data_IF_174329288841
#
_entry.id   IF_174329288841
#
_cell.length_a   1.000
_cell.length_b   1.000
_cell.length_c   1.000
_cell.angle_alpha   90.00
_cell.angle_beta   90.00
_cell.angle_gamma   90.00
#
_symmetry.space_group_name_H-M   'P 1'
#
loop_
_entity.id
_entity.type
_entity.pdbx_description
1 polymer ?
#
# COMPACT_ATOMS: atom_id res chain seq x y z
N UNK A 1 -15.92 0.99 11.86
CA UNK A 1 -14.80 0.33 10.61
C UNK A 1 -12.96 -0.17 11.21
N UNK A 2 -12.65 -1.26 10.66
CA UNK A 2 -12.11 -2.34 11.36
C UNK A 2 -11.05 -1.67 10.10
N UNK A 3 -9.66 -1.44 10.96
CA UNK A 3 -8.58 -1.59 9.60
C UNK A 3 -6.70 -1.73 10.49
N UNK A 4 -5.94 -2.30 9.76
CA UNK A 4 -5.18 -3.00 10.14
C UNK A 4 -3.82 -2.13 11.25
N UNK A 5 -3.62 -3.26 11.97
CA UNK A 5 -2.60 -2.43 13.12
C UNK A 5 -2.84 -1.37 14.19
N UNK A 6 -2.59 0.02 13.58
CA UNK A 6 -2.36 0.71 14.67
C UNK A 6 -2.82 2.54 13.57
N UNK A 7 -3.47 3.33 14.49
CA UNK A 7 -3.86 4.56 13.44
C UNK A 7 -2.08 5.53 13.09
N UNK A 8 -2.31 5.70 12.58
CA UNK A 8 -1.49 6.37 11.30
C UNK A 8 -0.76 5.89 9.71
N UNK A 9 -0.80 4.19 10.07
CA UNK A 9 -0.74 3.69 8.58
C UNK A 9 -0.77 3.97 7.28
N UNK A 10 -0.66 3.79 6.66
CA UNK A 10 -1.17 4.34 4.83
C UNK A 10 -3.00 4.45 4.76
N UNK A 11 -3.25 2.78 5.19
CA UNK A 11 -4.79 3.04 4.60
C UNK A 11 -5.79 3.44 6.05
N UNK A 12 -4.83 3.74 6.56
CA UNK A 12 -6.20 4.22 8.20
C UNK A 12 -5.76 6.03 7.84
N UNK A 13 -4.44 6.52 7.31
CA UNK A 13 -4.86 7.69 6.82
C UNK A 13 -5.65 8.41 5.69
N UNK A 14 -5.47 7.30 4.85
CA UNK A 14 -6.13 7.42 3.25
C UNK A 14 -7.64 7.46 3.68
N UNK A 15 -8.21 6.58 4.77
CA UNK A 15 -9.19 6.44 4.88
C UNK A 15 -10.18 7.55 5.74
N UNK A 16 -8.70 8.02 6.60
CA UNK A 16 -9.42 9.43 7.53
C UNK A 16 -9.42 10.80 6.39
N UNK A 17 -8.98 10.84 5.71
CA UNK A 17 -8.50 11.96 4.67
C UNK A 17 -10.01 11.92 4.15
N UNK A 18 -10.34 10.73 3.40
CA UNK A 18 -11.22 10.37 2.30
C UNK A 18 -12.81 10.79 2.98
N UNK A 19 -12.73 10.28 4.31
CA UNK A 19 -13.74 10.83 5.37
C UNK A 19 -14.44 12.08 5.34
N UNK A 20 -13.02 12.48 5.68
CA UNK A 20 -12.78 14.42 5.96
C UNK A 20 -13.25 15.33 4.44
N UNK A 21 -12.62 14.50 3.62
CA UNK A 21 -13.42 15.06 2.37
C UNK A 21 -14.72 15.23 2.28
N UNK A 22 -15.25 14.15 2.01
CA UNK A 22 -16.92 14.02 2.81
C UNK A 22 -17.73 14.26 3.49
N UNK A 23 -16.87 15.17 4.55
CA UNK A 23 -17.51 16.20 5.57
C UNK A 23 -17.78 14.94 6.90
N UNK A 24 -17.44 13.71 6.91
CA UNK A 24 -17.75 12.50 7.60
C UNK A 24 -16.48 13.06 8.89
N UNK A 25 -16.53 12.75 10.54
CA UNK A 25 -15.33 13.28 10.95
C UNK A 25 -15.05 11.79 12.18
N UNK A 26 -13.99 11.64 11.42
CA UNK A 26 -13.41 10.24 11.99
C UNK A 26 -13.23 10.48 13.66
N UNK A 27 -13.52 9.11 14.06
CA UNK A 27 -13.67 8.80 15.46
C UNK A 27 -14.86 9.42 16.53
N UNK A 28 -15.67 10.52 15.64
CA UNK A 28 -17.21 10.61 15.76
C UNK A 28 -18.26 10.20 15.37
N UNK A 29 -18.12 10.25 14.30
CA UNK A 29 -19.15 9.86 13.15
C UNK A 29 -19.09 8.57 12.63
N UNK A 30 -18.06 7.79 12.76
CA UNK A 30 -17.32 6.61 12.61
C UNK A 30 -16.07 6.11 13.46
N UNK A 31 -16.60 5.14 14.14
CA UNK A 31 -15.69 4.51 15.25
C UNK A 31 -14.24 3.76 14.65
N UNK A 32 -13.50 3.67 14.55
CA UNK A 32 -12.42 3.52 13.92
C UNK A 32 -11.72 2.22 14.68
N UNK A 33 -11.93 0.57 14.31
CA UNK A 33 -11.03 -0.04 15.51
C UNK A 33 -9.89 -0.66 14.72
N UNK A 34 -8.95 -0.42 15.47
CA UNK A 34 -7.75 -1.68 14.91
C UNK A 34 -7.60 -3.01 15.78
N UNK A 35 -6.84 -3.54 14.91
CA UNK A 35 -6.94 -5.28 14.90
C UNK A 35 -5.85 -5.87 13.53
N UNK A 36 -4.82 -7.14 14.56
CA UNK A 36 -4.71 -7.70 13.18
C UNK A 36 -4.71 -8.32 12.10
N UNK A 37 -4.37 -8.00 11.13
CA UNK A 37 -5.33 -8.20 9.60
C UNK A 37 -5.86 -9.54 9.54
N UNK A 38 -5.43 -10.64 10.01
CA UNK A 38 -5.57 -11.99 10.12
C UNK A 38 -6.72 -12.06 10.83
N UNK A 39 -7.30 -11.44 12.21
CA UNK A 39 -7.92 -11.26 12.92
C UNK A 39 -9.31 -10.28 12.50
N UNK A 40 -9.00 -9.65 11.93
CA UNK A 40 -9.98 -8.72 11.03
C UNK A 40 -10.47 -9.42 9.80
N UNK A 41 -10.13 -10.66 9.26
CA UNK A 41 -10.40 -11.48 8.06
C UNK A 41 -11.46 -12.30 8.85
N UNK A 42 -11.14 -13.05 10.08
CA UNK A 42 -12.10 -14.09 11.16
C UNK A 42 -13.44 -13.41 11.62
N UNK A 43 -13.13 -11.73 12.03
CA UNK A 43 -13.94 -11.24 12.50
C UNK A 43 -15.37 -10.56 11.19
N UNK A 44 -15.07 -10.43 10.18
CA UNK A 44 -15.44 -10.47 8.65
C UNK A 44 -16.04 -11.77 8.46
N UNK A 45 -15.31 -12.47 8.73
CA UNK A 45 -16.27 -14.26 7.66
C UNK A 45 -16.91 -14.64 8.61
N UNK A 46 -16.97 -14.00 10.09
CA UNK A 46 -17.79 -14.64 11.26
C UNK A 46 -19.29 -13.94 10.92
N UNK A 47 -19.01 -12.61 10.75
CA UNK A 47 -20.26 -11.73 10.14
C UNK A 47 -20.33 -10.52 11.89
N UNK A 48 -19.52 -10.88 12.76
CA UNK A 48 -19.02 -9.76 13.30
C UNK A 48 -19.00 -8.02 13.36
N UNK A 49 -18.47 -8.67 12.00
CA UNK A 49 -18.07 -6.40 11.34
C UNK A 49 -18.40 -6.85 10.18
N UNK A 50 -18.99 -5.87 9.92
CA UNK A 50 -19.86 -5.54 8.30
C UNK A 50 -18.73 -4.49 7.63
N UNK A 51 -17.93 -3.74 8.06
CA UNK A 51 -16.53 -2.96 7.05
C UNK A 51 -15.09 -3.00 7.76
N UNK A 52 -14.62 -2.96 6.41
CA UNK A 52 -13.14 -2.97 6.97
C UNK A 52 -12.61 -2.77 5.70
N UNK A 53 -11.36 -1.51 5.89
CA UNK A 53 -10.31 -1.20 5.25
C UNK A 53 -8.73 -1.95 5.47
N UNK A 54 -8.73 -3.02 4.61
CA UNK A 54 -7.75 -3.37 4.19
C UNK A 54 -6.68 -3.63 2.96
N UNK A 55 -5.18 -4.23 3.02
CA UNK A 55 -4.61 -4.42 1.95
C UNK A 55 -5.02 -5.63 1.73
N UNK A 56 -4.04 -5.95 0.22
CA UNK A 56 -4.05 -7.23 -0.28
C UNK A 56 -3.46 -7.57 0.25
N UNK A 57 -3.18 -9.32 0.78
CA UNK A 57 -3.81 -10.41 -0.26
C UNK A 57 -5.19 -10.37 1.29
N UNK A 58 -5.51 -9.50 2.23
CA UNK A 58 -6.63 -9.52 3.43
C UNK A 58 -7.82 -9.02 2.54
N UNK A 59 -8.01 -8.28 1.50
CA UNK A 59 -9.38 -7.89 0.58
C UNK A 59 -9.89 -9.19 0.22
N UNK A 60 -9.04 -10.22 -0.76
CA UNK A 60 -9.23 -11.12 -1.06
C UNK A 60 -9.39 -12.67 -0.24
N UNK A 61 -8.59 -12.63 1.31
CA UNK A 61 -9.16 -13.58 2.09
C UNK A 61 -10.71 -12.96 2.61
N UNK A 62 -11.33 -11.72 2.70
CA UNK A 62 -12.78 -11.24 3.70
C UNK A 62 -13.73 -11.82 2.53
N UNK A 63 -13.20 -11.17 1.04
CA UNK A 63 -14.51 -11.80 -0.04
C UNK A 63 -14.25 -12.89 -0.54
N UNK A 64 -13.46 -14.07 -0.42
CA UNK A 64 -13.13 -15.36 -0.19
C UNK A 64 -14.72 -16.20 0.19
N UNK A 65 -15.30 -17.04 -0.98
CA UNK A 65 -16.57 -17.79 -0.36
C UNK A 65 -17.68 -16.82 -0.56
N UNK A 66 -17.41 -15.71 -1.33
CA UNK A 66 -19.06 -14.40 -1.35
C UNK A 66 -19.43 -13.96 0.18
N UNK A 67 -18.35 -14.08 0.90
CA UNK A 67 -18.54 -13.47 2.01
C UNK A 67 -18.28 -11.62 2.15
N UNK A 68 -17.81 -10.89 1.36
CA UNK A 68 -17.48 -9.74 1.32
C UNK A 68 -17.83 -9.48 -0.49
N UNK A 69 -18.50 -8.13 -0.37
CA UNK A 69 -17.78 -6.81 -1.87
C UNK A 69 -16.44 -5.83 -1.31
N UNK A 70 -16.14 -5.82 -2.51
CA UNK A 70 -15.30 -4.44 -2.37
C UNK A 70 -16.03 -3.27 -2.56
N UNK A 71 -16.14 -2.24 -1.94
CA UNK A 71 -17.12 -1.22 -1.71
C UNK A 71 -16.12 -0.19 -2.33
N UNK A 72 -14.48 -0.27 -1.95
CA UNK A 72 -13.97 1.55 -2.77
C UNK A 72 -12.54 1.04 -2.89
N UNK A 73 -11.85 1.60 -3.81
CA UNK A 73 -10.41 1.48 -3.80
C UNK A 73 -9.81 2.47 -3.81
N UNK A 74 -9.25 2.07 -2.71
CA UNK A 74 -8.38 3.77 -1.89
C UNK A 74 -7.14 4.23 -3.11
N UNK A 75 -7.06 3.24 -4.62
CA UNK A 75 -5.76 3.86 -5.29
C UNK A 75 -6.10 4.62 -6.01
N UNK A 76 -7.88 4.06 -6.58
CA UNK A 76 -8.09 5.01 -7.41
C UNK A 76 -8.85 6.12 -7.12
N UNK A 77 -9.44 5.88 -6.03
CA UNK A 77 -10.06 7.38 -5.49
C UNK A 77 -9.15 8.38 -5.22
N UNK A 78 -8.12 7.73 -4.40
CA UNK A 78 -6.46 8.74 -4.16
C UNK A 78 -6.03 9.79 -5.77
N UNK A 79 -6.27 8.52 -6.72
CA UNK A 79 -5.63 9.10 -8.28
C UNK A 79 -6.56 9.94 -8.53
N UNK A 80 -7.94 9.62 -8.32
CA UNK A 80 -8.84 10.67 -8.62
C UNK A 80 -9.17 12.05 -8.30
N UNK A 81 -8.82 12.18 -7.12
CA UNK A 81 -8.67 13.22 -5.84
C UNK A 81 -7.29 14.13 -6.60
N UNK A 82 -6.35 13.51 -6.40
CA UNK A 82 -5.03 13.79 -6.57
C UNK A 82 -4.40 14.88 -8.15
N UNK A 83 -5.60 14.15 -8.81
CA UNK A 83 -5.54 14.13 -10.74
C UNK A 83 -4.14 13.81 -10.73
N UNK A 84 -3.65 12.51 -10.41
CA UNK A 84 -2.32 11.44 -10.85
C UNK A 84 -3.06 9.93 -11.22
N UNK A 85 -2.16 9.17 -12.04
CA UNK A 85 -2.52 7.65 -11.98
C UNK A 85 -2.84 6.97 -10.80
N UNK A 86 -3.76 6.36 -10.65
CA UNK A 86 -4.68 5.17 -9.54
C UNK A 86 -4.17 4.61 -9.23
N UNK A 87 -2.30 4.55 -8.22
CA UNK A 87 -1.27 4.22 -7.30
C UNK A 87 -1.23 5.13 -6.37
N UNK A 88 -0.52 4.77 -5.07
CA UNK A 88 0.14 5.19 -4.33
C UNK A 88 1.53 4.91 -4.00
N UNK A 89 2.16 5.57 -3.71
CA UNK A 89 3.91 6.04 -3.74
C UNK A 89 4.05 5.63 -2.20
N UNK A 90 3.60 4.59 -1.90
CA UNK A 90 3.80 3.92 -0.52
C UNK A 90 4.63 2.69 -0.20
N UNK A 91 5.93 2.68 -1.44
CA UNK A 91 6.65 1.56 -1.25
C UNK A 91 7.59 2.11 -2.07
N UNK A 92 9.23 1.94 -1.68
CA UNK A 92 10.32 2.52 -2.47
C UNK A 92 11.64 1.69 -1.97
N UNK A 93 12.42 2.21 -2.69
CA UNK A 93 13.80 1.43 -2.70
C UNK A 93 14.71 2.60 -1.95
N UNK A 94 15.09 2.22 -0.65
CA UNK A 94 16.08 3.52 -0.20
C UNK A 94 17.41 2.67 0.38
N UNK A 95 18.41 3.97 0.28
CA UNK A 95 20.10 3.47 0.82
C UNK A 95 20.31 4.61 1.15
N UNK A 96 21.29 5.04 2.19
CA UNK A 96 21.93 5.96 2.32
C UNK A 96 22.66 6.63 1.38
N UNK A 97 23.09 8.01 1.89
CA UNK A 97 23.85 8.55 0.68
C UNK A 97 24.89 8.26 0.70
N UNK A 98 25.99 8.51 1.96
CA UNK A 98 26.80 7.75 1.63
C UNK A 98 27.24 6.42 1.00
N UNK A 99 26.42 5.52 1.20
CA UNK A 99 26.79 4.17 0.46
C UNK A 99 26.02 4.61 -1.19
N UNK A 100 25.17 5.11 -1.69
CA UNK A 100 24.95 5.63 -3.25
C UNK A 100 26.04 6.27 -3.41
N UNK A 101 27.01 7.16 -2.67
CA UNK A 101 28.32 7.95 -3.25
C UNK A 101 29.26 7.13 -3.27
N UNK A 102 29.25 6.29 -2.38
CA UNK A 102 30.64 4.96 -2.69
C UNK A 102 30.41 4.16 -3.60
N UNK A 103 29.53 3.59 -3.53
CA UNK A 103 29.30 2.41 -4.44
C UNK A 103 28.16 2.57 -5.32
N UNK A 104 28.25 3.62 -6.04
CA UNK A 104 26.74 3.93 -7.22
C UNK A 104 26.58 3.32 -8.15
N UNK A 105 27.51 1.73 -8.51
CA UNK A 105 26.98 1.17 -9.57
C UNK A 105 26.51 -0.41 -8.85
N UNK A 106 26.95 -0.47 -7.30
CA UNK A 106 26.18 -1.48 -7.03
C UNK A 106 24.77 -0.87 -6.56
N UNK A 107 24.26 0.44 -6.64
CA UNK A 107 23.59 0.77 -6.28
C UNK A 107 22.43 0.43 -7.70
N UNK A 108 23.05 0.94 -8.38
CA UNK A 108 22.22 0.80 -10.11
C UNK A 108 21.92 -0.64 -10.31
N UNK A 109 23.41 -1.75 -9.96
CA UNK A 109 23.13 -2.88 -10.42
C UNK A 109 21.61 -3.72 -9.18
N UNK A 110 21.37 -3.41 -8.09
CA UNK A 110 20.37 -3.64 -7.24
C UNK A 110 19.00 -3.10 -7.58
N UNK A 111 18.80 -1.92 -8.48
CA UNK A 111 17.47 -1.36 -8.82
C UNK A 111 17.79 -1.94 -10.13
N UNK A 112 18.36 -2.62 -11.15
CA UNK A 112 18.24 -2.94 -12.18
C UNK A 112 17.82 -4.09 -11.99
N UNK A 113 18.84 -5.19 -11.10
CA UNK A 113 18.06 -6.65 -10.90
C UNK A 113 16.36 -6.49 -10.18
N UNK A 114 16.31 -5.33 -9.62
CA UNK A 114 14.81 -5.25 -9.08
C UNK A 114 13.71 -5.07 -9.81
N UNK A 115 14.02 -4.16 -10.48
CA UNK A 115 13.31 -4.50 -11.95
C UNK A 115 13.42 -5.40 -12.35
N UNK A 116 13.94 -5.97 -12.51
CA UNK A 116 13.86 -6.92 -13.36
C UNK A 116 13.43 -8.24 -12.95
N UNK A 117 13.19 -8.77 -11.74
CA UNK A 117 12.81 -9.75 -10.76
C UNK A 117 11.43 -9.00 -10.80
N UNK A 118 11.08 -7.62 -10.34
CA UNK A 118 9.28 -7.41 -11.10
C UNK A 118 8.62 -7.78 -12.32
N UNK A 119 9.45 -7.28 -13.60
CA UNK A 119 9.40 -7.77 -14.34
C UNK A 119 9.04 -9.46 -14.51
N UNK A 120 9.96 -10.30 -14.58
CA UNK A 120 9.94 -11.60 -14.64
C UNK A 120 8.94 -12.13 -13.74
N UNK A 121 8.48 -11.54 -12.54
CA UNK A 121 7.51 -12.11 -11.79
C UNK A 121 5.90 -11.25 -12.16
N UNK A 122 5.96 -10.88 -12.99
CA UNK A 122 4.45 -9.95 -14.16
C UNK A 122 4.05 -11.52 -14.87
N UNK A 123 5.71 -11.61 -15.68
CA UNK A 123 5.43 -12.80 -17.02
C UNK A 123 5.13 -14.08 -16.74
N UNK A 124 5.80 -14.07 -15.42
CA UNK A 124 5.60 -15.67 -14.88
C UNK A 124 5.08 -15.81 -13.62
N UNK A 125 4.08 -15.76 -13.32
CA UNK A 125 2.79 -15.06 -12.04
C UNK A 125 2.73 -16.52 -11.01
N UNK A 126 2.39 -17.60 -12.23
CA UNK A 126 2.07 -18.72 -11.37
C UNK A 126 3.30 -19.94 -10.68
N UNK A 127 4.49 -19.51 -11.11
CA UNK A 127 5.97 -19.77 -10.67
C UNK A 127 6.63 -18.97 -9.83
N UNK A 128 5.67 -17.34 -9.66
CA UNK A 128 6.72 -16.56 -8.86
C UNK A 128 5.68 -17.10 -7.92
N UNK A 129 4.55 -17.25 -7.81
CA UNK A 129 3.47 -18.20 -6.63
C UNK A 129 4.23 -19.16 -6.01
N UNK A 130 4.39 -20.20 -6.33
CA UNK A 130 5.27 -21.34 -6.05
C UNK A 130 6.31 -21.40 -5.56
N UNK A 131 7.20 -20.01 -5.58
CA UNK A 131 8.40 -19.43 -5.04
C UNK A 131 8.06 -18.96 -3.73
N UNK A 132 6.71 -18.53 -3.78
CA UNK A 132 6.36 -16.86 -2.95
C UNK A 132 6.08 -18.14 -1.48
N UNK A 133 5.33 -19.58 -2.17
CA UNK A 133 4.62 -20.10 -0.78
C UNK A 133 5.83 -20.78 0.34
N UNK A 134 6.84 -20.68 -0.03
CA UNK A 134 8.07 -20.85 0.65
C UNK A 134 8.25 -20.19 1.98
N UNK A 135 7.39 -18.64 1.81
CA UNK A 135 7.57 -17.45 2.69
C UNK A 135 6.45 -17.31 3.37
N UNK A 136 5.53 -17.24 2.14
CA UNK A 136 4.00 -16.86 2.87
C UNK A 136 3.43 -17.67 3.26
N UNK A 137 2.61 -18.43 4.76
CA UNK A 137 1.54 -18.86 4.67
C UNK A 137 0.12 -18.54 4.19
N UNK A 138 -0.08 -18.52 2.71
CA UNK A 138 -1.27 -17.83 2.40
C UNK A 138 -1.97 -18.83 0.82
N UNK A 139 -2.97 -19.36 0.77
CA UNK A 139 -3.21 -20.40 -0.34
C UNK A 139 -2.80 -19.40 -1.21
N UNK A 140 -2.42 -20.20 -2.46
CA UNK A 140 -1.69 -19.44 -3.85
C UNK A 140 -3.04 -18.98 -4.70
N UNK A 141 -4.18 -20.23 -4.86
CA UNK A 141 -5.36 -19.70 -5.20
C UNK A 141 -6.07 -17.87 -4.53
N UNK A 142 -6.03 -17.42 -3.37
CA UNK A 142 -5.55 -16.17 -2.62
C UNK A 142 -4.84 -15.29 -3.28
N UNK A 143 -3.33 -15.66 -3.31
CA UNK A 143 -2.73 -14.88 -4.07
C UNK A 143 -2.82 -14.50 -5.26
N UNK A 144 -3.14 -15.38 -5.95
CA UNK A 144 -3.45 -15.36 -7.80
C UNK A 144 -4.72 -14.18 -8.02
N UNK A 145 -5.75 -14.69 -6.82
CA UNK A 145 -6.52 -13.47 -6.98
C UNK A 145 -6.87 -11.93 -6.40
N UNK A 146 -5.67 -12.00 -5.41
CA UNK A 146 -5.08 -10.58 -5.48
C UNK A 146 -4.16 -9.84 -6.30
N UNK A 147 -3.16 -10.79 -6.91
CA UNK A 147 -2.98 -10.31 -7.71
C UNK A 147 -3.77 -9.49 -9.18
N UNK A 148 -4.78 -9.93 -9.44
CA UNK A 148 -6.02 -9.63 -10.00
C UNK A 148 -5.66 -7.63 -10.11
N UNK A 149 -5.65 -7.65 -8.30
CA UNK A 149 -5.91 -6.12 -8.04
C UNK A 149 -4.37 -5.31 -7.55
N UNK A 150 -3.71 -6.11 -7.06
CA UNK A 150 -1.91 -6.11 -6.59
C UNK A 150 -1.57 -5.20 -7.75
N UNK A 151 -0.80 -4.43 -7.97
CA UNK A 151 0.15 -4.08 -8.96
C UNK A 151 1.50 -4.10 -8.94
N UNK A 152 2.28 -4.88 -9.26
CA UNK A 152 3.84 -4.56 -9.14
C UNK A 152 4.23 -4.02 -10.10
N UNK A 153 5.03 -2.96 -10.18
CA UNK A 153 6.09 -2.21 -11.53
C UNK A 153 6.82 -1.49 -10.83
N UNK A 154 7.93 -0.99 -11.39
CA UNK A 154 8.97 -0.33 -11.26
C UNK A 154 8.79 1.45 -11.86
N UNK A 155 9.07 2.06 -10.87
CA UNK A 155 8.78 3.47 -11.23
C UNK A 155 10.18 4.70 -11.02
N UNK A 156 10.81 4.68 -11.72
CA UNK A 156 12.21 5.49 -11.44
C UNK A 156 11.94 6.94 -10.84
N UNK A 157 12.18 7.43 -10.03
CA UNK A 157 11.85 8.78 -9.35
C UNK A 157 12.33 9.71 -10.17
N UNK A 158 12.89 9.99 -11.14
CA UNK A 158 12.71 11.36 -12.21
C UNK A 158 11.12 11.31 -12.75
N UNK A 159 10.29 10.09 -12.80
CA UNK A 159 9.67 9.98 -13.29
C UNK A 159 8.22 9.69 -12.35
N UNK A 160 8.56 9.65 -10.98
CA UNK A 160 7.33 9.86 -9.43
C UNK A 160 7.92 10.83 -8.47
N UNK A 161 8.92 11.55 -8.52
CA UNK A 161 9.39 12.73 -7.50
C UNK A 161 7.82 13.46 -7.11
N UNK A 162 7.32 13.89 -8.15
CA UNK A 162 5.94 14.56 -7.38
C UNK A 162 4.84 14.28 -7.00
N UNK A 163 4.45 12.93 -7.43
CA UNK A 163 3.64 12.30 -6.77
C UNK A 163 3.80 11.76 -5.33
N UNK A 164 5.25 11.42 -5.06
CA UNK A 164 5.95 11.11 -4.18
C UNK A 164 5.64 12.32 -2.86
N UNK A 165 6.19 13.61 -3.63
CA UNK A 165 6.24 14.72 -3.18
C UNK A 165 5.06 15.19 -2.32
N UNK A 166 3.88 15.21 -3.32
CA UNK A 166 2.45 15.13 -2.95
C UNK A 166 1.94 14.18 -1.89
N UNK A 167 2.11 12.85 -1.75
CA UNK A 167 1.87 12.16 -0.95
C UNK A 167 2.27 12.34 0.16
N UNK A 168 3.48 12.70 0.55
CA UNK A 168 4.16 12.45 1.72
C UNK A 168 3.92 14.07 2.71
N UNK A 169 3.54 15.53 1.41
CA UNK A 169 3.08 16.49 2.10
C UNK A 169 1.49 16.42 2.88
N UNK A 170 1.02 15.68 2.05
CA UNK A 170 -0.71 15.29 2.36
C UNK A 170 -0.80 14.31 3.65
N UNK A 171 0.00 13.49 3.54
CA UNK A 171 0.40 12.73 5.12
C UNK A 171 1.05 13.31 6.36
N UNK A 172 1.68 14.58 5.93
CA UNK A 172 2.11 15.30 7.12
C UNK A 172 0.60 16.56 7.22
N UNK A 173 0.22 16.84 6.73
CA UNK A 173 -0.93 17.32 6.68
C UNK A 173 -2.03 16.71 7.68
N UNK A 174 -2.62 15.52 7.41
CA UNK A 174 -3.38 14.93 8.08
C UNK A 174 -3.00 14.30 9.05
N UNK A 175 -1.86 14.09 9.56
CA UNK A 175 -0.90 13.28 10.00
C UNK A 175 0.47 13.96 11.15
N UNK A 176 0.28 15.25 10.90
CA UNK A 176 1.57 15.33 11.73
C UNK A 176 2.21 14.99 12.75
N UNK A 177 1.36 14.52 13.58
CA UNK A 177 2.53 13.69 14.70
C UNK A 177 2.96 12.75 14.73
N UNK A 178 2.55 11.94 13.13
CA UNK A 178 3.67 10.84 12.39
C UNK A 178 4.11 10.97 11.43
N UNK A 179 4.10 12.18 11.00
CA UNK A 179 5.01 12.72 9.64
C UNK A 179 5.35 14.36 10.08
N UNK A 180 6.09 14.44 11.15
CA UNK A 180 6.84 16.06 11.41
C UNK A 180 7.12 16.89 10.51
N UNK A 181 7.86 16.50 9.62
CA UNK A 181 8.01 16.94 8.52
C UNK A 181 8.15 16.55 6.56
N UNK A 182 8.10 17.53 5.59
CA UNK A 182 7.93 16.46 4.70
C UNK A 182 9.78 16.43 4.70
N UNK A 183 10.52 15.41 3.65
CA UNK A 183 11.97 15.43 3.24
C UNK A 183 12.20 16.59 2.20
N UNK A 184 13.55 16.94 2.16
CA UNK A 184 13.77 17.80 1.95
C UNK A 184 14.40 16.99 -0.02
N UNK A 185 15.13 17.86 -0.77
CA UNK A 185 15.26 17.27 -2.10
C UNK A 185 16.51 16.30 -2.19
N UNK A 186 17.21 15.93 -0.79
CA UNK A 186 18.06 15.10 -1.14
C UNK A 186 17.61 13.17 -0.09
N UNK A 187 16.28 13.31 -0.24
CA UNK A 187 15.42 12.46 0.05
C UNK A 187 15.49 11.83 -1.45
N UNK A 188 15.06 12.21 -2.65
CA UNK A 188 15.46 11.72 -3.93
C UNK A 188 17.12 11.54 -4.44
N UNK A 189 17.01 10.20 -4.85
CA UNK A 189 18.04 9.76 -5.08
C UNK A 189 18.33 10.96 -6.72
N UNK A 190 19.08 10.97 -6.59
CA UNK A 190 20.11 11.59 -8.17
C UNK A 190 20.88 10.97 -8.64
#
# INVERSE_FOLDING_TARGET
>A
MYTAHGRGQTVDVLMRYLMTEEGVIPDKDVRILYAPPQEIVALFKSGKIKFAALPEPFVTLCALGGKGKIALDFQKVWGDEMGIPPRLPIAGLFTSRRFLKEYPMVVEKVVELFKNSVEWMNKNLDEALILTKKFLNIPTHVLKESMKRTKFYYVDIKDCEGEVALFLKKLNELYPEGMPGVPDEGFYAR
#
